data_IF_048603344466
#
_entry.id   IF_048603344466
#
_cell.length_a   1.000
_cell.length_b   1.000
_cell.length_c   1.000
_cell.angle_alpha   90.00
_cell.angle_beta   90.00
_cell.angle_gamma   90.00
#
_symmetry.space_group_name_H-M   'P 1'
#
loop_
_entity.id
_entity.type
_entity.pdbx_description
1 polymer ?
#
# COMPACT_ATOMS: atom_id res chain seq x y z
N UNK A 1 6.35 20.39 18.64
CA UNK A 1 5.60 19.05 19.30
C UNK A 1 6.63 17.86 18.97
N UNK A 2 7.10 17.31 20.09
CA UNK A 2 8.36 16.10 19.52
C UNK A 2 7.26 15.02 19.21
N UNK A 3 7.54 14.79 18.05
CA UNK A 3 7.12 13.41 16.62
C UNK A 3 7.40 12.43 18.08
N UNK A 4 6.81 11.52 18.91
CA UNK A 4 7.25 10.05 19.34
C UNK A 4 8.02 9.19 17.92
N UNK A 5 9.02 9.13 19.16
CA UNK A 5 10.28 8.40 18.07
C UNK A 5 9.37 6.95 17.30
N UNK A 6 8.76 6.37 16.18
CA UNK A 6 8.41 5.48 15.65
C UNK A 6 8.79 4.55 16.12
N UNK A 7 8.70 3.13 16.67
CA UNK A 7 9.53 2.09 16.44
C UNK A 7 10.08 1.99 14.73
N UNK A 8 11.13 1.45 13.89
CA UNK A 8 11.03 1.13 12.62
C UNK A 8 11.81 0.03 13.13
N UNK A 9 11.55 -0.86 12.09
CA UNK A 9 12.27 -2.25 11.45
C UNK A 9 13.11 -1.82 10.06
N UNK A 10 14.20 -2.43 9.85
CA UNK A 10 14.69 -2.62 8.44
C UNK A 10 14.26 -4.06 7.99
N UNK A 11 14.04 -3.86 6.94
CA UNK A 11 13.68 -5.12 6.30
C UNK A 11 14.19 -4.91 4.63
N UNK A 12 15.64 -5.51 4.66
CA UNK A 12 16.24 -5.78 3.55
C UNK A 12 16.29 -4.04 2.59
N UNK A 13 16.97 -3.20 3.72
CA UNK A 13 17.29 -1.62 3.78
C UNK A 13 16.46 -0.88 3.78
N UNK A 14 14.59 -1.36 4.14
CA UNK A 14 13.78 -0.20 4.04
C UNK A 14 13.56 -0.10 5.94
N UNK A 15 13.26 1.09 6.22
CA UNK A 15 12.82 1.35 7.50
C UNK A 15 11.24 1.30 7.42
N UNK A 16 10.58 -0.16 8.08
CA UNK A 16 9.23 -0.34 7.93
C UNK A 16 8.66 -0.08 9.80
N UNK A 17 7.50 1.05 9.72
CA UNK A 17 7.08 1.63 10.64
C UNK A 17 6.35 0.15 11.35
N UNK A 18 6.99 0.06 12.93
CA UNK A 18 6.09 -0.91 14.02
C UNK A 18 5.42 -0.23 14.28
N UNK A 19 3.82 -0.20 14.09
CA UNK A 19 2.47 0.25 15.05
C UNK A 19 1.69 -0.21 14.50
N UNK A 20 0.13 -0.28 15.59
CA UNK A 20 -0.94 -0.96 15.66
C UNK A 20 -1.89 0.09 14.47
N UNK A 21 -2.78 -0.55 13.55
CA UNK A 21 -3.80 0.08 12.61
C UNK A 21 -4.53 1.36 13.09
N UNK A 22 -4.32 1.16 14.45
CA UNK A 22 -5.54 2.49 14.76
C UNK A 22 -4.37 3.39 15.24
N UNK A 23 -3.05 3.47 15.33
CA UNK A 23 -2.34 3.96 15.68
C UNK A 23 -2.06 5.38 14.11
N UNK A 24 -1.88 3.71 13.20
CA UNK A 24 -1.42 4.15 11.87
C UNK A 24 -2.46 6.02 11.69
N UNK A 25 -3.28 4.93 11.51
CA UNK A 25 -4.61 5.72 10.85
C UNK A 25 -4.52 7.47 11.41
N UNK A 26 -4.88 6.93 13.20
CA UNK A 26 -4.16 8.60 13.82
C UNK A 26 -3.35 9.28 12.98
N UNK A 27 -2.15 8.52 12.58
CA UNK A 27 -1.00 9.26 12.49
C UNK A 27 -1.24 9.88 10.73
N UNK A 28 -2.03 9.19 10.09
CA UNK A 28 -2.85 9.72 8.99
C UNK A 28 -3.56 10.59 8.51
N UNK A 29 -4.55 10.45 9.54
CA UNK A 29 -5.86 11.46 9.92
C UNK A 29 -4.53 12.98 10.24
N UNK A 30 -3.68 12.84 10.97
CA UNK A 30 -3.37 14.03 11.48
C UNK A 30 -1.99 14.76 10.03
N UNK A 31 -1.60 13.89 8.92
CA UNK A 31 -1.31 14.11 7.95
C UNK A 31 -2.42 15.06 7.29
N UNK A 32 -3.06 14.71 6.86
CA UNK A 32 -4.56 15.30 6.15
C UNK A 32 -4.99 16.76 6.76
N UNK A 33 -4.96 16.41 8.26
CA UNK A 33 -4.93 17.69 9.01
C UNK A 33 -3.85 18.94 9.16
N UNK A 34 -2.92 18.80 8.70
CA UNK A 34 -1.61 19.63 8.68
C UNK A 34 -1.59 20.54 7.27
N UNK A 35 -2.48 20.39 6.37
CA UNK A 35 -2.62 20.39 4.91
C UNK A 35 -0.74 20.69 4.56
N UNK A 36 -0.68 19.56 4.51
CA UNK A 36 0.71 19.51 3.82
C UNK A 36 0.98 18.49 3.36
N UNK A 37 1.20 18.27 1.90
CA UNK A 37 1.20 16.88 1.35
C UNK A 37 2.15 15.72 2.02
N UNK A 38 1.91 14.95 2.10
CA UNK A 38 2.40 14.01 2.92
C UNK A 38 1.65 12.45 2.71
N UNK A 39 3.03 10.97 2.79
CA UNK A 39 3.04 10.18 1.50
C UNK A 39 2.96 8.89 2.54
N UNK A 40 1.84 8.00 2.23
CA UNK A 40 1.59 6.58 2.81
C UNK A 40 2.43 5.39 1.73
N UNK A 41 3.20 4.28 2.56
CA UNK A 41 3.41 3.59 1.78
C UNK A 41 3.27 2.19 2.26
N UNK A 42 2.36 1.00 1.49
CA UNK A 42 2.74 0.08 1.75
C UNK A 42 3.83 -1.03 1.23
N UNK A 43 4.48 -1.25 1.92
CA UNK A 43 5.65 -1.55 1.76
C UNK A 43 5.35 -3.59 1.69
N UNK A 44 5.27 -4.17 0.71
CA UNK A 44 5.08 -5.19 0.06
C UNK A 44 6.23 -6.64 0.00
N UNK A 45 6.43 -7.56 -0.04
CA UNK A 45 7.24 -8.28 -0.34
C UNK A 45 8.28 -8.22 -1.91
N UNK A 46 7.03 -7.98 -2.65
CA UNK A 46 7.20 -7.40 -3.93
C UNK A 46 8.22 -6.05 -4.35
N UNK A 47 6.99 -5.20 -3.88
CA UNK A 47 8.02 -3.44 -3.77
C UNK A 47 9.61 -3.97 -3.29
N UNK A 48 9.59 -4.88 -2.21
CA UNK A 48 10.80 -5.11 -1.35
C UNK A 48 12.04 -5.40 -1.83
N UNK A 49 11.68 -7.00 -3.06
CA UNK A 49 12.39 -7.09 -4.06
C UNK A 49 12.95 -6.49 -5.36
N UNK A 50 11.83 -5.03 -5.21
CA UNK A 50 12.13 -4.29 -6.78
C UNK A 50 12.82 -3.26 -5.89
N UNK A 51 13.12 -2.83 -4.39
CA UNK A 51 13.92 -1.39 -4.35
C UNK A 51 15.52 -2.45 -3.93
N UNK A 52 15.40 -3.72 -3.80
CA UNK A 52 16.46 -4.65 -3.78
C UNK A 52 17.68 -4.09 -5.32
N UNK A 53 16.76 -4.40 -6.27
CA UNK A 53 17.44 -4.09 -7.90
C UNK A 53 17.59 -2.65 -8.24
N UNK A 54 16.93 -1.60 -7.41
CA UNK A 54 16.93 -0.60 -8.16
C UNK A 54 17.01 0.58 -6.80
N UNK A 55 17.96 1.32 -6.89
CA UNK A 55 18.41 2.17 -5.80
C UNK A 55 17.35 3.53 -5.68
N UNK A 56 17.16 4.19 -6.90
CA UNK A 56 15.79 5.32 -6.91
C UNK A 56 14.25 4.59 -6.20
N UNK A 57 14.29 3.41 -6.30
CA UNK A 57 13.04 2.82 -6.11
C UNK A 57 13.30 2.39 -4.36
N UNK A 58 14.55 2.36 -3.46
CA UNK A 58 14.10 2.51 -2.67
C UNK A 58 14.56 3.69 -1.86
N UNK A 59 15.03 4.53 -2.44
CA UNK A 59 15.02 6.42 -2.09
C UNK A 59 13.71 6.86 -2.24
N UNK A 60 12.50 6.04 -2.99
CA UNK A 60 11.45 6.51 -3.38
C UNK A 60 10.67 6.71 -2.05
N UNK A 61 10.77 5.15 -1.75
CA UNK A 61 9.98 4.80 -0.12
C UNK A 61 10.74 5.16 0.94
N UNK A 62 12.00 5.99 1.37
CA UNK A 62 12.87 6.59 1.72
C UNK A 62 12.27 7.67 2.76
N UNK A 63 11.81 8.49 1.13
CA UNK A 63 11.48 9.51 0.90
C UNK A 63 9.44 9.88 1.72
N UNK A 64 9.16 8.91 1.80
CA UNK A 64 7.31 8.56 2.34
C UNK A 64 7.41 9.08 4.02
N UNK A 65 6.31 9.44 4.14
CA UNK A 65 6.33 10.33 5.75
C UNK A 65 5.59 8.52 6.68
N UNK A 66 5.57 7.49 5.95
CA UNK A 66 5.19 6.69 6.73
C UNK A 66 5.31 5.67 5.85
N UNK A 67 5.80 4.63 6.05
CA UNK A 67 5.88 3.12 5.68
C UNK A 67 5.64 2.19 6.38
N UNK A 68 4.11 1.58 6.08
CA UNK A 68 3.67 0.45 6.51
C UNK A 68 3.81 -0.91 5.85
N UNK A 69 3.32 -2.08 6.70
CA UNK A 69 3.61 -3.34 6.13
C UNK A 69 2.49 -3.47 4.94
N UNK A 70 2.13 -3.76 3.61
CA UNK A 70 1.51 -4.21 3.02
C UNK A 70 0.78 -5.75 2.38
N UNK A 71 1.70 -6.43 3.07
CA UNK A 71 1.23 -7.71 2.96
C UNK A 71 1.59 -8.76 4.05
N UNK A 72 1.31 -10.40 4.10
CA UNK A 72 1.39 -10.80 5.33
C UNK A 72 3.29 -11.27 5.28
N UNK A 73 3.76 -11.36 4.50
CA UNK A 73 5.07 -11.78 4.08
C UNK A 73 5.80 -10.87 5.03
N UNK A 74 5.41 -9.03 4.74
CA UNK A 74 6.49 -8.01 5.98
C UNK A 74 5.70 -8.29 7.18
N UNK A 75 4.70 -8.32 7.25
CA UNK A 75 4.29 -8.64 8.71
C UNK A 75 5.14 -9.69 9.59
N UNK A 76 5.23 -10.90 8.80
CA UNK A 76 6.08 -11.68 9.20
C UNK A 76 7.41 -11.35 9.44
N UNK A 77 8.30 -10.86 8.11
CA UNK A 77 9.28 -10.45 8.54
C UNK A 77 9.53 -9.44 9.53
N UNK A 78 8.74 -8.13 9.90
CA UNK A 78 8.68 -7.67 10.93
C UNK A 78 8.72 -8.01 12.17
N UNK A 79 7.64 -9.02 12.55
CA UNK A 79 7.43 -10.04 13.31
C UNK A 79 8.79 -11.09 14.40
N UNK A 80 9.15 -11.32 13.52
CA UNK A 80 10.80 -12.09 13.36
C UNK A 80 11.94 -11.27 14.38
N UNK A 81 11.61 -9.92 13.55
CA UNK A 81 12.74 -9.37 13.92
C UNK A 81 12.76 -8.48 15.21
N UNK A 82 11.43 -8.26 15.55
CA UNK A 82 10.83 -7.65 17.02
C UNK A 82 10.77 -8.42 17.91
N UNK A 83 10.37 -9.48 17.88
CA UNK A 83 10.16 -10.57 18.83
C UNK A 83 10.65 -12.11 18.42
N UNK A 84 12.23 -11.70 18.81
CA UNK A 84 13.58 -12.71 18.84
C UNK A 84 12.77 -13.82 19.92
N UNK A 85 11.97 -15.17 19.07
CA UNK A 85 12.01 -16.04 19.72
C UNK A 85 10.90 -16.53 20.40
N UNK A 86 9.32 -16.22 20.43
CA UNK A 86 8.13 -16.34 20.35
C UNK A 86 7.21 -15.87 19.59
N UNK A 87 6.75 -16.40 18.61
CA UNK A 87 6.04 -16.84 17.78
C UNK A 87 4.43 -15.95 17.09
N UNK A 88 4.99 -14.61 17.31
CA UNK A 88 4.17 -13.74 16.99
C UNK A 88 3.83 -13.49 15.28
N UNK A 89 3.14 -14.35 14.85
CA UNK A 89 3.07 -14.95 13.73
C UNK A 89 1.91 -13.16 12.97
N UNK A 90 2.16 -12.57 12.31
CA UNK A 90 1.47 -11.33 11.39
C UNK A 90 0.64 -12.26 10.93
N UNK A 91 -0.92 -12.03 11.41
CA UNK A 91 -1.97 -12.13 10.62
C UNK A 91 -2.44 -12.21 9.04
N UNK A 92 -1.95 -11.21 8.59
CA UNK A 92 -1.74 -10.46 7.18
C UNK A 92 -3.13 -9.82 7.05
N UNK A 93 -3.35 -9.08 8.22
CA UNK A 93 -4.73 -8.80 8.33
C UNK A 93 -4.58 -6.60 8.14
N UNK A 94 -3.32 -6.07 8.63
CA UNK A 94 -2.83 -4.82 9.04
C UNK A 94 -3.38 -3.67 8.01
N UNK A 95 -3.05 -4.56 6.74
CA UNK A 95 -3.32 -2.96 5.43
C UNK A 95 -5.07 -3.36 5.42
N UNK A 96 -5.71 -4.23 5.89
CA UNK A 96 -7.19 -4.35 5.51
C UNK A 96 -7.34 -3.55 6.67
N UNK A 97 -6.92 -3.89 8.06
CA UNK A 97 -8.09 -3.70 9.37
C UNK A 97 -7.36 -1.71 9.15
N UNK A 98 -6.46 -1.13 8.47
CA UNK A 98 -5.70 -0.09 8.54
C UNK A 98 -7.04 0.66 7.76
N UNK A 99 -7.29 0.42 6.27
CA UNK A 99 -8.12 0.42 5.18
C UNK A 99 -9.44 0.70 6.14
N UNK A 100 -9.88 -0.27 6.67
CA UNK A 100 -11.47 -0.01 7.09
C UNK A 100 -11.69 0.88 8.50
N UNK A 101 -10.39 1.25 9.11
CA UNK A 101 -10.11 2.18 10.00
C UNK A 101 -10.14 3.65 9.41
N UNK A 102 -9.38 3.59 8.47
CA UNK A 102 -9.45 4.89 7.61
C UNK A 102 -10.56 5.50 6.57
N UNK A 103 -10.64 4.32 6.40
CA UNK A 103 -12.61 4.96 5.36
C UNK A 103 -13.80 5.56 6.50
N UNK A 104 -13.97 4.46 7.33
CA UNK A 104 -14.93 4.83 8.74
C UNK A 104 -14.08 6.91 9.54
N UNK A 105 -13.14 6.74 8.94
CA UNK A 105 -12.80 8.53 9.62
C UNK A 105 -13.34 9.35 8.47
N UNK A 106 -12.45 8.62 7.23
CA UNK A 106 -12.79 9.61 6.18
C UNK A 106 -14.02 10.00 5.85
N UNK A 107 -15.00 8.82 5.85
CA UNK A 107 -16.44 8.80 5.70
C UNK A 107 -17.28 9.77 6.85
N UNK A 108 -16.75 9.92 7.90
CA UNK A 108 -17.24 10.71 9.16
C UNK A 108 -16.91 12.06 9.28
N UNK A 109 -15.66 12.42 8.20
CA UNK A 109 -15.58 13.76 8.55
C UNK A 109 -16.05 14.20 6.66
N UNK A 110 -16.54 13.38 6.30
CA UNK A 110 -17.36 14.19 5.06
C UNK A 110 -16.28 14.51 3.83
N UNK A 111 -14.76 13.54 3.62
CA UNK A 111 -13.33 13.86 3.38
C UNK A 111 -13.74 13.62 1.32
N UNK A 112 -13.11 14.48 0.45
CA UNK A 112 -12.74 14.01 -0.53
C UNK A 112 -11.79 13.44 -1.26
N UNK A 113 -12.18 12.14 -2.00
CA UNK A 113 -11.08 11.45 -1.93
C UNK A 113 -10.94 11.17 -3.74
N UNK A 114 -9.74 11.20 -4.73
CA UNK A 114 -9.39 10.55 -5.47
C UNK A 114 -8.96 8.79 -5.23
N UNK A 115 -9.23 8.20 -6.65
CA UNK A 115 -8.25 6.92 -6.75
C UNK A 115 -7.49 6.87 -8.11
N UNK A 116 -6.79 6.35 -7.95
CA UNK A 116 -6.21 5.84 -9.39
C UNK A 116 -5.85 4.16 -9.61
N UNK A 117 -6.56 3.88 -10.60
CA UNK A 117 -6.51 2.38 -10.64
C UNK A 117 -5.96 1.84 -12.08
N UNK A 118 -5.32 0.53 -11.75
CA UNK A 118 -5.56 -0.02 -13.32
C UNK A 118 -6.54 -0.08 -14.67
N UNK A 119 -7.15 -0.55 -13.90
CA UNK A 119 -8.57 0.08 -15.24
C UNK A 119 -9.53 0.32 -14.88
N UNK A 120 -10.57 0.76 -15.74
CA UNK A 120 -11.95 1.48 -15.92
C UNK A 120 -13.06 0.37 -15.14
N UNK A 121 -12.53 -0.68 -14.94
CA UNK A 121 -14.09 -2.04 -14.74
C UNK A 121 -13.47 -1.68 -12.73
N UNK A 122 -12.28 -1.96 -12.42
CA UNK A 122 -11.56 -1.98 -11.25
C UNK A 122 -11.93 -0.50 -10.86
N UNK A 123 -11.97 0.78 -11.31
CA UNK A 123 -12.59 2.07 -10.19
C UNK A 123 -14.11 1.77 -10.74
N UNK A 124 -14.87 1.30 -11.89
CA UNK A 124 -16.32 1.59 -11.25
C UNK A 124 -16.68 0.52 -10.00
N UNK A 125 -16.37 -0.72 -10.06
CA UNK A 125 -16.28 -1.59 -8.68
C UNK A 125 -16.00 -1.04 -7.57
N UNK A 126 -15.28 -0.20 -7.21
CA UNK A 126 -14.56 0.36 -6.56
C UNK A 126 -15.55 1.65 -6.02
N UNK A 127 -15.43 2.39 -7.02
CA UNK A 127 -16.49 3.72 -6.65
C UNK A 127 -18.16 3.44 -6.13
N UNK A 128 -18.91 1.71 -7.39
CA UNK A 128 -20.08 1.37 -6.39
C UNK A 128 -19.89 1.25 -4.99
N UNK A 129 -19.33 0.49 -4.45
CA UNK A 129 -18.84 -0.09 -2.98
C UNK A 129 -18.52 0.80 -2.29
N UNK A 130 -17.87 2.22 -2.65
CA UNK A 130 -17.66 3.03 -1.74
C UNK A 130 -19.01 4.15 -1.43
N UNK A 131 -20.16 3.89 -2.31
CA UNK A 131 -20.89 4.89 -2.13
C UNK A 131 -21.95 3.93 -1.51
N UNK A 132 -21.80 2.65 -1.95
CA UNK A 132 -22.71 1.63 -0.70
C UNK A 132 -22.64 1.44 0.78
N UNK A 133 -20.66 1.26 0.91
CA UNK A 133 -20.59 1.36 2.52
C UNK A 133 -20.26 2.36 3.21
N UNK A 134 -19.55 3.53 2.56
CA UNK A 134 -19.20 4.89 2.86
C UNK A 134 -20.10 5.99 2.07
N UNK A 135 -20.87 6.50 2.34
CA UNK A 135 -22.05 7.17 1.26
C UNK A 135 -21.59 8.92 1.33
N UNK A 136 -20.98 9.18 2.36
CA UNK A 136 -20.40 10.41 3.29
C UNK A 136 -19.42 10.89 2.19
N UNK A 137 -18.69 9.71 1.59
CA UNK A 137 -17.12 10.20 0.93
C UNK A 137 -17.89 10.64 -0.56
N UNK A 138 -17.07 11.53 -0.86
CA UNK A 138 -16.87 11.78 -2.36
C UNK A 138 -15.77 11.43 -2.88
N UNK A 139 -16.27 10.54 -3.47
CA UNK A 139 -14.80 9.52 -4.63
C UNK A 139 -15.00 9.96 -6.11
N UNK A 140 -13.79 10.91 -6.39
CA UNK A 140 -13.51 10.32 -8.19
C UNK A 140 -12.10 9.83 -8.42
N UNK A 141 -12.46 9.59 -10.00
CA UNK A 141 -10.52 8.63 -9.79
C UNK A 141 -10.67 8.73 -11.09
N UNK A 142 -9.14 8.45 -11.80
CA UNK A 142 -8.77 8.04 -13.05
C UNK A 142 -7.80 6.99 -13.14
N UNK A 143 -7.58 6.58 -14.23
CA UNK A 143 -7.31 5.40 -14.99
C UNK A 143 -5.76 5.27 -15.27
N UNK A 144 -4.95 4.60 -14.73
CA UNK A 144 -2.98 4.58 -15.20
C UNK A 144 -2.98 3.21 -15.79
N UNK A 145 -3.48 2.80 -16.94
CA UNK A 145 -3.19 1.06 -17.66
C UNK A 145 -1.67 0.73 -17.24
N UNK A 146 -1.51 -0.20 -17.51
CA UNK A 146 0.22 -0.80 -17.68
C UNK A 146 0.58 -0.91 -18.59
N UNK A 147 -0.61 -0.92 -19.56
CA UNK A 147 0.33 -1.30 -21.43
C UNK A 147 -0.01 0.20 -22.28
N UNK A 148 -0.27 0.83 -22.04
CA UNK A 148 -0.75 2.80 -22.42
C UNK A 148 0.05 3.99 -21.92
N UNK A 149 0.54 4.34 -22.87
CA UNK A 149 1.33 5.34 -22.87
C UNK A 149 0.05 6.37 -22.18
N UNK A 150 -0.09 6.48 -21.18
CA UNK A 150 -1.07 7.89 -19.99
C UNK A 150 -0.17 9.05 -20.19
N UNK A 151 -0.82 10.33 -20.63
CA UNK A 151 -0.56 11.52 -19.83
C UNK A 151 -0.50 11.64 -18.49
N UNK A 152 0.66 11.21 -17.75
CA UNK A 152 0.86 11.65 -16.63
C UNK A 152 0.46 13.02 -15.97
N UNK A 153 1.03 14.08 -17.11
CA UNK A 153 0.59 15.31 -16.71
C UNK A 153 -1.10 15.44 -16.90
N UNK A 154 -1.72 14.97 -17.96
CA UNK A 154 -3.13 15.08 -17.64
C UNK A 154 -3.51 14.30 -16.77
N UNK A 155 -3.69 13.38 -16.23
CA UNK A 155 -4.09 12.71 -15.01
C UNK A 155 -3.83 13.75 -13.67
N UNK A 156 -2.33 14.12 -13.60
CA UNK A 156 -2.13 14.86 -12.23
C UNK A 156 -2.95 16.24 -12.69
N UNK A 157 -2.92 16.95 -13.32
CA UNK A 157 -4.51 17.49 -13.71
C UNK A 157 -5.68 17.15 -13.43
N UNK A 158 -6.22 16.42 -13.65
CA UNK A 158 -7.27 15.82 -13.55
C UNK A 158 -6.97 15.77 -11.79
N UNK A 159 -6.59 15.33 -11.42
CA UNK A 159 -6.70 15.42 -9.65
C UNK A 159 -6.43 16.40 -9.22
N UNK A 160 -5.71 17.16 -9.41
CA UNK A 160 -5.78 18.60 -9.36
C UNK A 160 -6.87 19.69 -9.42
N UNK A 161 -7.64 19.48 -10.16
CA UNK A 161 -8.89 19.76 -10.78
C UNK A 161 -10.25 19.64 -9.30
N UNK A 162 -10.05 18.40 -9.12
CA UNK A 162 -10.86 17.62 -7.88
C UNK A 162 -10.39 18.70 -7.06
N UNK A 163 -8.86 18.72 -6.84
CA UNK A 163 -8.77 19.51 -4.71
C UNK A 163 -8.62 18.27 -3.63
N UNK A 164 -8.58 16.73 -3.85
CA UNK A 164 -9.02 16.07 -2.87
C UNK A 164 -8.16 15.69 -1.30
N UNK A 165 -8.76 15.54 -0.62
CA UNK A 165 -8.08 15.48 0.87
C UNK A 165 -7.17 14.51 0.46
N UNK A 166 -7.62 13.14 0.16
CA UNK A 166 -6.60 12.33 -0.01
C UNK A 166 -6.73 11.38 -1.54
N UNK A 167 -5.23 11.26 -2.10
CA UNK A 167 -5.23 10.36 -3.02
C UNK A 167 -5.21 8.66 -2.98
N UNK A 168 -5.90 7.73 -3.54
CA UNK A 168 -5.59 6.51 -3.52
C UNK A 168 -4.92 5.95 -4.58
N UNK A 169 -3.31 5.56 -4.63
CA UNK A 169 -2.13 4.96 -6.12
C UNK A 169 -2.72 3.90 -5.79
N UNK A 170 -3.77 2.97 -6.26
CA UNK A 170 -4.06 1.50 -6.09
C UNK A 170 -3.97 0.88 -7.34
N UNK A 171 -2.03 1.09 -7.98
CA UNK A 171 -1.54 0.58 -8.60
C UNK A 171 -0.44 -0.57 -8.71
N UNK A 172 0.47 -1.18 -9.28
CA UNK A 172 1.44 -2.25 -8.92
C UNK A 172 2.71 -1.29 -8.39
N UNK A 173 3.42 -1.95 -7.38
CA UNK A 173 4.47 -0.99 -7.08
C UNK A 173 5.23 -0.64 -7.94
N UNK A 174 5.87 -1.06 -8.82
CA UNK A 174 6.62 -0.10 -9.77
C UNK A 174 6.03 0.90 -10.26
N UNK A 175 5.04 1.30 -10.72
CA UNK A 175 4.24 2.57 -11.27
C UNK A 175 4.40 3.17 -9.65
N UNK A 176 3.92 2.83 -8.49
CA UNK A 176 3.40 3.77 -7.67
C UNK A 176 4.85 4.39 -7.20
N UNK A 177 6.39 3.94 -7.41
CA UNK A 177 7.55 4.32 -6.91
C UNK A 177 7.88 5.37 -7.81
N UNK A 178 7.65 5.01 -9.32
CA UNK A 178 7.52 6.33 -10.09
C UNK A 178 6.56 7.38 -9.82
N UNK A 179 5.79 6.88 -9.67
CA UNK A 179 4.81 8.45 -9.26
C UNK A 179 5.36 9.27 -8.28
N UNK A 180 5.90 8.43 -6.97
CA UNK A 180 6.23 9.20 -5.98
C UNK A 180 7.41 10.09 -6.22
N UNK A 181 8.32 9.57 -7.21
CA UNK A 181 9.74 10.73 -7.10
C UNK A 181 8.99 11.76 -8.01
N UNK A 182 8.45 11.10 -9.02
CA UNK A 182 8.19 12.45 -10.34
C UNK A 182 7.14 12.86 -10.28
N UNK A 183 5.59 12.71 -10.21
CA UNK A 183 4.55 13.05 -9.71
C UNK A 183 3.97 13.36 -8.58
N UNK A 184 3.90 12.53 -7.67
CA UNK A 184 3.46 12.71 -6.67
C UNK A 184 3.42 14.59 -5.71
N UNK A 185 4.65 14.88 -5.96
CA UNK A 185 4.92 16.49 -5.57
C UNK A 185 4.10 17.69 -6.33
N UNK A 186 3.84 17.32 -7.05
CA UNK A 186 2.87 18.24 -7.96
C UNK A 186 1.53 17.79 -8.17
N UNK A 187 0.92 16.79 -7.35
CA UNK A 187 -0.31 16.78 -6.55
C UNK A 187 -0.93 17.75 -5.62
N UNK A 188 -2.01 18.34 -5.78
CA UNK A 188 -2.79 19.26 -4.97
C UNK A 188 -4.06 18.22 -4.22
N UNK A 189 -3.24 17.53 -3.29
CA UNK A 189 -3.56 17.04 -1.63
C UNK A 189 -3.05 16.92 -0.66
N UNK A 190 -3.93 16.40 -0.04
CA UNK A 190 -3.14 16.64 1.67
C UNK A 190 -2.04 15.38 1.79
N UNK A 191 -2.69 14.29 1.12
CA UNK A 191 -2.51 12.90 1.41
C UNK A 191 -1.97 11.89 0.21
N UNK A 192 -1.47 10.94 -0.24
CA UNK A 192 -1.00 10.04 -0.93
C UNK A 192 -0.85 8.91 -0.16
N UNK A 193 -1.41 7.71 -0.57
CA UNK A 193 -1.34 6.44 0.10
C UNK A 193 -1.50 5.69 -1.48
N UNK A 194 -0.15 4.83 -1.36
CA UNK A 194 0.03 3.86 -2.16
C UNK A 194 0.14 2.14 -1.95
N UNK A 195 -1.06 1.93 -2.21
CA UNK A 195 -1.75 0.44 -2.18
C UNK A 195 -1.68 -0.16 -3.14
N UNK A 196 -1.61 -1.50 -3.38
CA UNK A 196 -1.60 -2.22 -4.80
C UNK A 196 -2.95 -2.35 -5.45
N UNK A 197 -3.92 -2.26 -4.55
CA UNK A 197 -5.54 -2.49 -4.87
C UNK A 197 -6.23 -2.12 -3.25
N UNK A 198 -7.44 -1.66 -3.63
CA UNK A 198 -8.16 -1.33 -2.81
C UNK A 198 -9.55 -2.05 -2.71
N UNK A 199 -9.22 -3.83 -2.03
CA UNK A 199 -10.47 -4.41 -3.03
C UNK A 199 -11.76 -4.32 -2.05
N UNK A 200 -12.82 -4.58 -2.74
CA UNK A 200 -13.82 -4.28 -2.08
C UNK A 200 -13.76 -5.73 -0.50
N UNK A 201 -13.16 -6.49 -0.69
CA UNK A 201 -13.63 -7.32 0.30
C UNK A 201 -12.56 -6.56 1.83
N UNK A 202 -12.00 -5.88 1.53
CA UNK A 202 -10.97 -5.14 2.49
C UNK A 202 -11.85 -4.06 2.92
N UNK A 203 -12.76 -3.25 2.39
CA UNK A 203 -13.33 -2.68 2.77
C UNK A 203 -14.77 -3.07 4.06
N UNK A 204 -15.12 -3.69 3.08
CA UNK A 204 -16.34 -4.25 3.74
C UNK A 204 -16.29 -5.73 4.62
N UNK A 205 -15.26 -6.03 4.30
CA UNK A 205 -15.25 -7.27 4.98
C UNK A 205 -15.86 -8.60 4.45
N UNK A 206 -16.45 -8.72 3.43
CA UNK A 206 -17.39 -9.10 2.40
C UNK A 206 -16.50 -9.68 0.99
N UNK A 207 -16.48 -10.93 0.46
CA UNK A 207 -16.25 -10.89 -0.95
C UNK A 207 -17.14 -10.81 -1.48
N UNK A 208 -17.63 -9.57 -2.23
CA UNK A 208 -18.02 -9.57 -3.03
C UNK A 208 -17.73 -9.70 -4.62
N UNK A 209 -18.84 -10.78 -5.38
CA UNK A 209 -18.04 -11.06 -6.92
C UNK A 209 -19.06 -9.37 -7.73
N UNK A 210 -18.30 -8.52 -8.14
CA UNK A 210 -18.94 -7.34 -9.14
C UNK A 210 -20.38 -8.25 -10.05
N UNK A 211 -21.60 -6.88 -9.47
CA UNK A 211 -22.64 -8.06 -10.26
C UNK A 211 -22.47 -7.96 -12.09
N UNK A 212 -21.50 -7.30 -12.57
CA UNK A 212 -21.31 -7.20 -13.79
C UNK A 212 -20.92 -8.62 -14.51
N UNK A 213 -20.15 -9.33 -13.56
CA UNK A 213 -19.20 -10.74 -13.19
C UNK A 213 -20.25 -11.39 -13.36
N UNK A 214 -21.40 -11.42 -12.71
CA UNK A 214 -22.52 -12.48 -12.48
C UNK A 214 -23.19 -11.98 -13.53
N UNK A 215 -23.24 -10.95 -13.58
CA UNK A 215 -24.66 -11.01 -15.00
C UNK A 215 -23.99 -11.34 -16.64
N UNK A 216 -22.60 -11.58 -16.46
CA UNK A 216 -21.80 -11.59 -17.97
C UNK A 216 -21.50 -13.47 -17.54
N UNK A 217 -21.96 -14.01 -16.64
CA UNK A 217 -21.47 -15.47 -16.25
C UNK A 217 -20.06 -16.03 -16.14
N UNK A 218 -19.03 -14.74 -15.78
CA UNK A 218 -17.85 -14.91 -15.73
C UNK A 218 -17.30 -15.19 -14.36
N UNK A 219 -17.96 -15.24 -13.63
CA UNK A 219 -17.44 -15.86 -12.22
C UNK A 219 -16.40 -16.72 -12.30
N UNK A 220 -16.16 -18.22 -13.24
CA UNK A 220 -15.51 -19.19 -13.37
C UNK A 220 -13.87 -17.99 -13.62
N UNK A 221 -14.03 -17.45 -14.84
CA UNK A 221 -12.52 -16.61 -14.93
C UNK A 221 -12.48 -15.74 -14.18
N UNK A 222 -12.99 -15.08 -13.64
CA UNK A 222 -12.64 -14.49 -12.27
C UNK A 222 -11.79 -15.12 -11.18
N UNK A 223 -12.22 -16.28 -11.03
CA UNK A 223 -11.85 -16.84 -9.70
C UNK A 223 -10.48 -17.89 -9.57
N UNK A 224 -10.33 -18.08 -11.72
CA UNK A 224 -9.38 -18.61 -12.41
C UNK A 224 -8.50 -17.55 -12.11
N UNK A 225 -8.24 -16.38 -12.90
CA UNK A 225 -7.68 -15.12 -12.71
C UNK A 225 -6.78 -14.69 -11.16
N UNK A 226 -8.02 -14.50 -10.46
CA UNK A 226 -7.23 -14.67 -9.23
C UNK A 226 -6.24 -15.87 -8.48
N UNK A 227 -6.72 -16.76 -8.50
CA UNK A 227 -6.21 -17.79 -8.50
C UNK A 227 -4.34 -18.05 -9.24
N UNK A 228 -4.59 -17.34 -10.50
CA UNK A 228 -2.83 -17.01 -11.44
C UNK A 228 -2.45 -15.82 -9.84
N UNK A 229 -3.19 -14.70 -9.79
CA UNK A 229 -2.64 -13.44 -8.82
C UNK A 229 -1.71 -15.13 -7.51
N UNK A 230 -2.82 -15.51 -6.53
CA UNK A 230 -2.42 -16.09 -5.83
C UNK A 230 -1.05 -17.01 -5.44
N UNK A 231 -0.86 -17.57 -6.96
CA UNK A 231 0.09 -18.22 -7.17
C UNK A 231 1.61 -17.38 -7.48
N UNK A 232 1.35 -16.31 -7.76
CA UNK A 232 2.25 -15.24 -8.03
C UNK A 232 2.63 -14.73 -6.84
N UNK A 233 1.87 -14.22 -5.83
CA UNK A 233 2.32 -13.93 -4.67
C UNK A 233 2.69 -14.93 -3.56
N UNK A 234 2.78 -16.23 -3.81
CA UNK A 234 3.39 -17.32 -3.47
C UNK A 234 4.82 -17.30 -3.53
N UNK A 235 5.23 -17.31 -5.10
CA UNK A 235 6.21 -17.36 -5.23
C UNK A 235 7.62 -16.00 -5.11
N UNK A 236 6.77 -15.01 -5.00
CA UNK A 236 7.10 -13.82 -4.38
C UNK A 236 7.37 -13.90 -3.08
N UNK A 237 6.56 -14.11 -2.31
CA UNK A 237 7.25 -14.76 -0.97
C UNK A 237 7.83 -15.66 -0.43
N UNK A 238 7.74 -16.45 -1.08
CA UNK A 238 8.94 -17.25 -0.87
C UNK A 238 10.22 -16.88 -1.38
N UNK A 239 10.31 -16.26 -2.62
CA UNK A 239 12.01 -15.40 -2.86
C UNK A 239 12.04 -14.27 -1.74
N UNK A 240 11.31 -13.46 -1.43
CA UNK A 240 11.28 -12.54 -0.20
C UNK A 240 11.75 -13.17 0.86
N UNK A 241 11.17 -14.44 1.30
CA UNK A 241 11.55 -14.95 2.75
C UNK A 241 13.00 -15.36 2.20
N UNK A 242 13.24 -16.19 1.21
CA UNK A 242 14.54 -16.07 1.46
C UNK A 242 15.71 -15.38 1.08
N UNK A 243 15.54 -14.51 0.82
CA UNK A 243 15.79 -13.10 0.81
C UNK A 243 16.41 -12.17 2.08
N UNK A 244 15.20 -12.23 2.67
CA UNK A 244 15.63 -11.94 4.56
C UNK A 244 16.43 -12.75 5.12
N UNK A 245 16.31 -14.20 4.78
CA UNK A 245 17.20 -15.26 5.71
C UNK A 245 18.52 -15.16 5.82
N UNK A 246 18.60 -15.25 4.40
CA UNK A 246 20.24 -14.95 3.04
C UNK A 246 20.57 -13.73 3.93
N UNK A 247 20.06 -12.61 4.21
CA UNK A 247 21.09 -11.23 4.13
C UNK A 247 21.28 -10.79 6.07
N UNK A 248 20.26 -11.63 6.86
CA UNK A 248 20.48 -11.79 8.08
C UNK A 248 21.68 -12.95 8.52
N UNK A 249 21.65 -14.18 7.57
CA UNK A 249 22.96 -15.14 7.83
C UNK A 249 24.56 -13.94 7.52
N UNK A 250 24.51 -12.93 6.33
CA UNK A 250 25.29 -12.67 5.89
C UNK A 250 25.73 -11.55 7.19
N UNK A 251 24.51 -11.07 8.01
CA UNK A 251 25.27 -9.85 8.65
C UNK A 251 25.60 -10.63 10.46
N UNK A 252 24.97 -11.28 10.03
CA UNK A 252 25.59 -12.51 11.39
C UNK A 252 27.11 -12.95 11.48
N UNK A 253 27.45 -13.39 10.19
CA UNK A 253 28.84 -14.03 9.83
C UNK A 253 29.73 -12.64 10.28
N UNK A 254 29.17 -11.13 9.05
CA UNK A 254 30.29 -9.80 10.08
C UNK A 254 30.43 -9.34 10.86
N UNK A 255 29.43 -9.57 11.58
CA UNK A 255 29.14 -9.01 13.00
C UNK A 255 30.34 -10.27 13.85
N UNK A 256 30.52 -11.47 13.52
CA UNK A 256 31.07 -12.34 14.39
C UNK A 256 32.52 -12.42 13.83
N UNK A 257 32.95 -11.81 12.80
CA UNK A 257 34.29 -11.80 12.34
C UNK A 257 34.91 -10.15 12.70
N UNK A 258 34.10 -9.58 12.61
CA UNK A 258 34.84 -8.07 13.61
C UNK A 258 34.54 -8.27 15.12
N UNK A 259 33.90 -9.27 15.43
CA UNK A 259 34.53 -9.34 16.92
C UNK A 259 35.43 -10.02 17.35
N UNK A 260 36.72 -10.83 16.08
CA UNK A 260 37.53 -11.63 16.32
C UNK A 260 38.79 -10.64 15.89
N UNK A 261 38.98 -9.49 15.61
CA UNK A 261 40.07 -8.84 15.31
C UNK A 261 40.01 -7.67 16.59
#
# INVERSE_FOLDING_TARGET
MKEHTRKVVDVLGIDVSVVYPEKAVNITMNYINRKELSTVFFHTAESSLYCQSHEWAAQSVDSCNLVLPGDIYMEHAIAHTVFEGEGSKGNGKFAEDYLRRLMGRLSRESRELFVVASGQEELEALKEEMKSAYPAISLDGGILPEETEVDMESLVNEINGTIPDAVFLCLPPQTQLSMLGEYVPMMNTHLVICIESLKPSVLTGVEIVPKWIETLHLTGLYHWFRKERKIRDRIVGSIFKKTVEETKESESQETEDSQIE
#
